data_IF_801438317925
#
_entry.id   IF_801438317925
#
_cell.length_a   1.000
_cell.length_b   1.000
_cell.length_c   1.000
_cell.angle_alpha   90.00
_cell.angle_beta   90.00
_cell.angle_gamma   90.00
#
_symmetry.space_group_name_H-M   'P 1'
#
loop_
_entity.id
_entity.type
_entity.pdbx_description
1 polymer ?
#
# COMPACT_ATOMS: atom_id res chain seq x y z
N UNK A 1 -21.66 6.08 14.73
CA UNK A 1 -20.87 6.16 16.38
C UNK A 1 -19.32 5.31 16.08
N UNK A 2 -19.53 3.86 15.41
CA UNK A 2 -18.54 2.74 15.70
C UNK A 2 -17.52 3.65 14.03
N UNK A 3 -18.08 3.87 13.19
CA UNK A 3 -17.25 4.42 11.99
C UNK A 3 -16.29 5.39 12.39
N UNK A 4 -16.88 6.75 13.46
CA UNK A 4 -15.82 7.40 13.74
C UNK A 4 -15.14 6.73 15.03
N UNK A 5 -15.01 6.54 15.92
CA UNK A 5 -14.15 5.47 16.40
C UNK A 5 -12.96 5.04 15.99
N UNK A 6 -13.05 3.84 14.86
CA UNK A 6 -12.61 3.60 13.76
C UNK A 6 -11.64 4.47 12.98
N UNK A 7 -12.30 5.42 12.40
CA UNK A 7 -11.28 6.54 11.89
C UNK A 7 -10.26 7.21 12.91
N UNK A 8 -10.76 7.48 14.33
CA UNK A 8 -9.70 8.22 15.24
C UNK A 8 -8.67 7.09 15.41
N UNK A 9 -9.10 6.03 15.89
CA UNK A 9 -7.99 4.98 16.26
C UNK A 9 -6.84 4.70 14.78
N UNK A 10 -7.51 4.92 13.55
CA UNK A 10 -6.72 4.51 12.77
C UNK A 10 -5.60 5.53 12.44
N UNK A 11 -5.60 6.89 13.01
CA UNK A 11 -5.15 7.88 12.67
C UNK A 11 -3.65 7.19 13.93
N UNK A 12 -4.14 6.71 14.97
CA UNK A 12 -3.08 6.35 15.93
C UNK A 12 -2.07 5.64 15.42
N UNK A 13 -2.99 4.21 15.26
CA UNK A 13 -2.47 2.89 14.25
C UNK A 13 -1.37 3.55 13.14
N UNK A 14 -1.65 4.39 12.34
CA UNK A 14 -1.03 4.50 11.43
C UNK A 14 0.06 5.32 11.89
N UNK A 15 -0.05 6.33 12.82
CA UNK A 15 1.57 7.15 13.52
C UNK A 15 2.49 5.76 13.67
N UNK A 16 1.79 5.01 14.81
CA UNK A 16 2.50 4.06 15.42
C UNK A 16 3.39 3.30 14.21
N UNK A 17 2.33 2.77 13.18
CA UNK A 17 3.05 2.13 12.27
C UNK A 17 4.29 2.63 11.40
N UNK A 18 3.61 3.96 10.87
CA UNK A 18 4.99 4.79 10.44
C UNK A 18 6.55 4.41 11.18
N UNK A 19 6.38 4.83 12.19
CA UNK A 19 7.60 4.66 13.58
C UNK A 19 8.13 3.17 13.07
N UNK A 20 7.29 2.10 13.66
CA UNK A 20 7.24 0.92 13.10
C UNK A 20 8.28 0.00 11.93
N UNK A 21 7.58 0.88 10.78
CA UNK A 21 7.72 0.47 9.24
C UNK A 21 9.01 0.71 9.20
N UNK A 22 9.90 2.08 9.37
CA UNK A 22 10.85 2.84 9.36
C UNK A 22 12.08 1.77 10.16
N UNK A 23 11.62 0.98 11.10
CA UNK A 23 12.75 0.10 11.74
C UNK A 23 12.37 -1.57 10.90
N UNK A 24 11.52 -1.73 10.96
CA UNK A 24 11.40 -3.38 10.52
C UNK A 24 11.62 -3.31 9.00
N UNK A 25 11.47 -2.60 7.74
CA UNK A 25 11.67 -3.05 6.68
C UNK A 25 9.68 -2.96 6.21
N UNK A 26 9.63 -3.15 4.84
CA UNK A 26 8.07 -3.19 3.96
C UNK A 26 7.59 -4.82 3.83
N UNK A 27 8.44 -5.66 3.70
CA UNK A 27 7.88 -6.69 3.27
C UNK A 27 7.32 -7.68 4.59
N UNK A 28 7.99 -8.09 6.04
CA UNK A 28 8.09 -8.51 7.14
C UNK A 28 6.20 -7.65 7.34
N UNK A 29 6.27 -6.76 7.84
CA UNK A 29 5.06 -6.19 7.76
C UNK A 29 3.93 -6.50 7.12
N UNK A 30 4.20 -6.34 5.83
CA UNK A 30 3.07 -6.69 4.69
C UNK A 30 2.66 -8.29 5.26
N UNK A 31 3.53 -9.08 5.17
CA UNK A 31 3.14 -10.64 5.55
C UNK A 31 2.38 -10.98 7.11
N UNK A 32 2.52 -9.95 7.69
CA UNK A 32 2.09 -10.27 9.11
C UNK A 32 0.66 -9.61 8.95
N UNK A 33 0.61 -8.65 8.16
CA UNK A 33 -0.48 -7.80 8.04
C UNK A 33 -1.68 -8.77 6.97
N UNK A 34 -1.42 -9.08 6.06
CA UNK A 34 -2.26 -10.67 5.49
C UNK A 34 -2.72 -11.55 6.28
N UNK A 35 -1.36 -11.95 7.13
CA UNK A 35 -1.76 -13.09 7.80
C UNK A 35 -3.16 -12.77 8.72
N UNK A 36 -2.59 -11.41 9.46
CA UNK A 36 -3.52 -11.16 10.09
C UNK A 36 -4.86 -10.78 9.72
N UNK A 37 -4.99 -10.05 9.00
CA UNK A 37 -6.53 -10.01 8.12
C UNK A 37 -6.92 -11.13 7.52
N UNK A 38 -6.14 -12.11 7.48
CA UNK A 38 -6.91 -12.91 6.75
C UNK A 38 -8.01 -14.04 8.11
N UNK A 39 -6.44 -13.79 9.27
CA UNK A 39 -7.32 -14.39 10.33
C UNK A 39 -8.51 -13.65 11.09
N UNK A 40 -8.62 -12.46 11.25
CA UNK A 40 -9.52 -11.33 11.48
C UNK A 40 -10.74 -11.77 10.87
N UNK A 41 -11.12 -11.49 9.18
CA UNK A 41 -11.83 -12.38 8.27
C UNK A 41 -12.36 -13.25 8.72
N UNK A 42 -11.36 -14.92 8.75
CA UNK A 42 -12.39 -15.83 8.91
C UNK A 42 -13.03 -15.83 10.52
N UNK A 43 -12.54 -15.51 11.45
CA UNK A 43 -12.97 -15.34 12.46
C UNK A 43 -14.76 -14.41 12.60
N UNK A 44 -14.61 -13.33 11.76
CA UNK A 44 -15.69 -12.50 11.34
C UNK A 44 -16.96 -13.58 10.49
N UNK A 45 -16.30 -14.21 9.53
CA UNK A 45 -16.99 -15.20 8.55
C UNK A 45 -17.68 -16.19 9.64
N UNK A 46 -16.92 -16.82 10.64
CA UNK A 46 -17.55 -18.18 11.02
C UNK A 46 -18.44 -17.55 12.20
N UNK A 47 -18.22 -16.31 12.84
CA UNK A 47 -19.43 -15.28 13.65
C UNK A 47 -20.29 -15.47 13.23
N UNK A 48 -20.27 -15.10 11.92
CA UNK A 48 -21.57 -14.63 10.46
C UNK A 48 -22.28 -16.26 10.77
N UNK A 49 -21.57 -17.10 10.34
CA UNK A 49 -22.27 -18.48 9.78
C UNK A 49 -23.16 -18.88 11.45
N UNK A 50 -22.19 -18.59 12.30
CA UNK A 50 -23.87 -18.86 13.55
C UNK A 50 -24.40 -17.81 14.52
N UNK A 51 -24.52 -16.86 13.49
CA UNK A 51 -25.02 -15.51 13.88
C UNK A 51 -26.34 -16.14 15.10
N UNK A 52 -26.36 -15.29 16.37
CA UNK A 52 -27.60 -15.46 17.09
C UNK A 52 -27.63 -14.14 17.56
N UNK A 53 -28.49 -12.80 16.88
CA UNK A 53 -28.92 -11.99 17.43
C UNK A 53 -29.05 -11.65 18.63
N UNK A 54 -29.94 -12.53 18.90
CA UNK A 54 -30.34 -12.30 21.30
C UNK A 54 -28.87 -12.49 22.04
N UNK A 55 -27.59 -12.70 21.70
CA UNK A 55 -26.48 -13.09 21.64
C UNK A 55 -25.36 -11.71 22.04
N UNK A 56 -25.53 -10.68 23.01
CA UNK A 56 -25.20 -9.73 23.09
C UNK A 56 -23.38 -9.71 23.07
N UNK A 57 -22.75 -10.82 23.62
CA UNK A 57 -21.94 -11.00 23.77
C UNK A 57 -20.83 -11.26 22.26
N UNK A 58 -21.51 -12.08 21.29
CA UNK A 58 -21.44 -12.36 19.85
C UNK A 58 -21.29 -11.00 19.20
N UNK A 59 -22.01 -10.18 19.23
CA UNK A 59 -21.92 -9.06 18.47
C UNK A 59 -20.93 -8.38 19.03
N UNK A 60 -20.78 -7.80 20.11
CA UNK A 60 -19.38 -7.01 20.41
C UNK A 60 -18.31 -7.56 20.42
N UNK A 61 -18.14 -9.06 20.20
CA UNK A 61 -16.65 -9.79 19.61
C UNK A 61 -16.48 -9.47 17.94
N UNK A 62 -17.71 -9.12 17.23
CA UNK A 62 -17.74 -8.85 15.93
C UNK A 62 -16.92 -7.28 15.79
N UNK A 63 -17.82 -6.49 16.62
CA UNK A 63 -17.44 -5.20 16.84
C UNK A 63 -15.81 -5.19 17.03
N UNK A 64 -15.73 -6.00 18.24
CA UNK A 64 -14.12 -6.24 18.41
C UNK A 64 -13.03 -6.69 17.47
N UNK A 65 -13.57 -7.58 16.72
CA UNK A 65 -12.79 -8.31 15.83
C UNK A 65 -12.83 -7.13 14.27
N UNK A 66 -13.81 -5.97 14.43
CA UNK A 66 -13.65 -5.17 13.10
C UNK A 66 -12.00 -4.23 13.64
N UNK A 67 -12.11 -3.80 14.87
CA UNK A 67 -10.48 -3.04 15.79
C UNK A 67 -9.13 -3.86 15.12
N UNK A 68 -9.28 -5.39 15.46
CA UNK A 68 -8.17 -6.13 15.23
C UNK A 68 -8.03 -6.09 13.63
N UNK A 69 -9.03 -6.14 12.72
CA UNK A 69 -9.10 -5.81 11.06
C UNK A 69 -8.24 -4.27 10.73
N UNK A 70 -9.04 -3.58 11.69
CA UNK A 70 -8.11 -2.05 11.59
C UNK A 70 -6.58 -2.12 11.61
N UNK A 71 -6.08 -2.63 12.71
CA UNK A 71 -4.93 -2.40 13.46
C UNK A 71 -3.96 -3.67 12.05
N UNK A 72 -4.48 -4.58 11.92
CA UNK A 72 -3.38 -5.93 10.83
C UNK A 72 -3.71 -5.26 9.54
N UNK A 73 -4.87 -4.19 9.02
CA UNK A 73 -4.76 -3.25 8.15
C UNK A 73 -3.61 -2.08 7.86
N UNK A 74 -3.23 -1.74 8.57
CA UNK A 74 -2.57 0.13 9.22
C UNK A 74 -0.95 -0.52 7.92
N UNK A 75 -0.24 -2.07 8.40
CA UNK A 75 1.09 -2.22 7.10
C UNK A 75 0.54 -1.76 6.27
N UNK A 76 -0.41 -2.73 5.35
CA UNK A 76 -1.07 -2.54 4.33
C UNK A 76 -1.49 -1.09 3.57
N UNK A 77 -2.12 -0.62 4.24
CA UNK A 77 -2.45 0.93 4.32
C UNK A 77 -1.50 1.90 4.12
N UNK A 78 -0.24 1.99 4.71
CA UNK A 78 0.74 2.83 4.63
C UNK A 78 1.60 2.04 3.12
N UNK A 79 2.21 0.72 3.49
CA UNK A 79 3.37 0.88 2.15
C UNK A 79 2.90 0.28 0.63
N UNK A 80 1.26 0.33 0.75
CA UNK A 80 0.27 0.02 -0.50
C UNK A 80 1.01 1.24 -1.26
N UNK A 81 1.14 2.69 -0.49
CA UNK A 81 1.39 3.47 -1.33
C UNK A 81 2.38 4.21 -1.33
N UNK A 82 3.28 3.20 -0.37
CA UNK A 82 5.07 4.00 -0.55
C UNK A 82 6.21 2.80 -1.19
N UNK A 83 5.09 1.64 -1.49
CA UNK A 83 6.40 0.44 -1.97
C UNK A 83 6.36 0.70 -3.89
N UNK A 84 5.25 1.30 -4.28
CA UNK A 84 5.31 1.85 -5.73
C UNK A 84 6.65 2.60 -5.77
N UNK A 85 6.59 3.67 -4.81
CA UNK A 85 7.50 4.73 -5.47
C UNK A 85 8.88 3.94 -4.83
N UNK A 86 8.93 3.12 -4.54
CA UNK A 86 10.36 2.59 -3.89
C UNK A 86 10.64 1.83 -4.72
N UNK A 87 9.77 1.20 -5.54
CA UNK A 87 10.42 -0.03 -6.37
C UNK A 87 10.85 0.37 -7.81
N UNK A 88 9.96 1.32 -8.50
CA UNK A 88 10.42 2.30 -9.80
C UNK A 88 11.10 3.03 -9.93
N UNK A 89 12.28 2.78 -11.06
CA UNK A 89 13.10 3.96 -11.42
C UNK A 89 12.96 5.00 -11.85
N UNK A 90 13.54 5.69 -11.14
CA UNK A 90 13.22 7.08 -11.37
C UNK A 90 12.87 7.81 -12.43
N UNK A 91 12.88 7.33 -13.86
CA UNK A 91 12.38 7.93 -15.24
C UNK A 91 11.05 7.60 -15.11
N UNK A 92 10.59 6.16 -14.54
CA UNK A 92 9.03 6.31 -14.95
C UNK A 92 8.78 5.92 -13.80
N UNK A 93 9.27 6.44 -12.56
CA UNK A 93 8.44 6.08 -11.70
C UNK A 93 6.84 7.03 -11.41
N UNK A 94 7.27 8.13 -11.98
CA UNK A 94 5.60 9.15 -12.10
C UNK A 94 4.56 8.43 -12.94
N UNK A 95 4.94 7.12 -13.95
CA UNK A 95 4.11 6.78 -14.55
C UNK A 95 3.64 5.81 -14.01
N UNK A 96 4.60 4.44 -13.29
CA UNK A 96 4.49 3.15 -12.68
C UNK A 96 3.25 3.77 -11.70
N UNK A 97 3.37 4.83 -10.54
CA UNK A 97 2.37 5.43 -9.91
C UNK A 97 1.31 5.92 -10.50
N UNK A 98 0.86 6.59 -11.30
CA UNK A 98 -0.17 6.68 -12.11
C UNK A 98 -0.78 5.22 -12.27
N UNK A 99 -0.50 3.99 -12.78
CA UNK A 99 -0.77 3.43 -13.41
C UNK A 99 -1.22 2.57 -11.92
N UNK A 100 -0.36 2.37 -11.01
CA UNK A 100 -0.50 1.83 -9.84
C UNK A 100 -1.76 2.41 -9.30
N UNK A 101 -1.90 3.30 -9.03
CA UNK A 101 -3.04 4.40 -8.65
C UNK A 101 -4.00 4.29 -9.16
N UNK A 102 -3.91 4.32 -11.13
CA UNK A 102 -5.26 3.97 -11.24
C UNK A 102 -6.06 2.66 -11.48
N UNK A 103 -5.11 1.51 -10.90
CA UNK A 103 -5.60 -0.14 -10.87
C UNK A 103 -6.02 -0.02 -9.48
N UNK A 104 -5.50 0.63 -8.68
CA UNK A 104 -6.32 0.69 -7.16
C UNK A 104 -7.68 0.87 -7.12
N UNK A 105 -7.90 2.78 -8.33
CA UNK A 105 -9.24 3.03 -8.02
C UNK A 105 -10.25 1.94 -8.83
N UNK A 106 -9.38 1.73 -9.96
CA UNK A 106 -10.16 0.69 -10.80
C UNK A 106 -10.84 -0.47 -10.30
N UNK A 107 -10.15 -1.26 -9.46
CA UNK A 107 -10.06 -2.54 -8.59
C UNK A 107 -10.91 -2.55 -7.29
N UNK A 108 -10.64 -0.51 -6.90
CA UNK A 108 -12.22 -0.25 -5.46
C UNK A 108 -13.26 -0.42 -6.20
N UNK A 109 -13.58 0.77 -7.38
CA UNK A 109 -14.84 0.79 -7.84
C UNK A 109 -15.30 -0.87 -8.48
N UNK A 110 -14.94 -2.05 -9.30
CA UNK A 110 -15.51 -2.77 -9.40
C UNK A 110 -15.68 -3.77 -8.10
N UNK A 111 -14.94 -3.54 -6.86
CA UNK A 111 -15.39 -4.38 -5.52
C UNK A 111 -16.97 -3.41 -4.98
N UNK A 112 -16.81 -2.09 -5.27
CA UNK A 112 -17.53 -1.51 -4.65
C UNK A 112 -19.09 -2.04 -5.75
N UNK A 113 -19.18 -1.67 -6.69
CA UNK A 113 -20.87 -1.98 -7.39
C UNK A 113 -20.75 -3.91 -7.22
N UNK A 114 -19.70 -5.11 -6.92
CA UNK A 114 -19.86 -6.40 -6.72
C UNK A 114 -20.25 -6.24 -5.35
N UNK A 115 -20.15 -5.91 -4.58
CA UNK A 115 -19.93 -6.00 -3.08
C UNK A 115 -21.87 -6.09 -2.50
N UNK A 116 -22.52 -4.96 -2.97
CA UNK A 116 -23.82 -4.97 -2.02
C UNK A 116 -24.61 -6.51 -2.70
N UNK A 117 -24.56 -6.74 -4.27
CA UNK A 117 -25.03 -8.00 -4.88
C UNK A 117 -24.97 -8.87 -4.77
N UNK A 118 -22.82 -9.30 -3.97
CA UNK A 118 -22.64 -10.71 -3.60
C UNK A 118 -23.19 -10.49 -2.41
N UNK A 119 -23.03 -9.42 -1.08
CA UNK A 119 -23.66 -9.83 0.54
C UNK A 119 -25.08 -9.99 0.19
N UNK A 120 -26.25 -10.04 -0.95
CA UNK A 120 -26.86 -10.15 -0.60
C UNK A 120 -27.38 -11.88 -1.33
N UNK A 121 -26.63 -12.14 -2.21
CA UNK A 121 -26.73 -13.46 -2.91
C UNK A 121 -26.13 -14.41 -2.02
N UNK A 122 -24.91 -14.09 -1.47
CA UNK A 122 -23.69 -15.04 -0.86
C UNK A 122 -23.76 -14.57 0.63
N UNK A 123 -24.47 -13.58 1.17
CA UNK A 123 -23.94 -13.13 2.41
C UNK A 123 -22.97 -13.09 3.55
N UNK A 124 -22.47 -13.98 4.29
CA UNK A 124 -21.64 -14.20 5.42
C UNK A 124 -20.16 -15.29 4.24
N UNK A 125 -20.36 -15.39 3.57
CA UNK A 125 -19.52 -16.45 2.57
C UNK A 125 -18.88 -15.70 1.77
N UNK A 126 -19.35 -13.90 1.71
CA UNK A 126 -18.29 -13.38 1.23
C UNK A 126 -17.08 -12.46 1.79
N UNK A 127 -16.79 -12.99 3.08
CA UNK A 127 -15.58 -12.86 4.10
C UNK A 127 -15.07 -13.93 3.69
N UNK A 128 -15.09 -14.99 3.02
CA UNK A 128 -14.32 -16.16 2.99
C UNK A 128 -13.51 -16.08 1.52
N UNK A 129 -14.43 -15.56 0.79
CA UNK A 129 -13.60 -14.84 -0.64
C UNK A 129 -12.19 -14.19 -0.34
N UNK A 130 -12.67 -13.02 0.77
CA UNK A 130 -11.48 -12.02 1.24
C UNK A 130 -10.38 -12.69 1.73
N UNK A 131 -10.93 -13.68 2.48
CA UNK A 131 -9.56 -14.37 3.57
C UNK A 131 -8.99 -15.38 2.53
N UNK A 132 -9.43 -15.91 1.26
CA UNK A 132 -8.44 -16.98 0.54
C UNK A 132 -7.77 -15.48 -0.07
N UNK A 133 -8.07 -14.25 -1.07
CA UNK A 133 -7.21 -13.54 -1.30
C UNK A 133 -6.38 -12.36 -0.09
N UNK A 134 -6.46 -12.61 0.80
CA UNK A 134 -5.71 -12.19 1.86
C UNK A 134 -4.35 -13.22 1.48
N UNK A 135 -4.76 -14.54 1.78
CA UNK A 135 -3.47 -15.90 1.80
C UNK A 135 -3.34 -15.73 0.20
N UNK A 136 -3.27 -15.23 -0.84
CA UNK A 136 -2.96 -15.32 -1.80
C UNK A 136 -1.85 -14.32 -1.79
N UNK A 137 -2.14 -13.30 -1.67
CA UNK A 137 -1.53 -12.12 -1.26
C UNK A 137 -0.18 -12.13 -0.18
N UNK A 138 -0.47 -12.69 0.73
CA UNK A 138 0.30 -13.32 1.75
C UNK A 138 1.95 -14.16 0.95
N UNK A 139 1.18 -15.31 -0.06
CA UNK A 139 2.57 -15.88 -0.65
C UNK A 139 3.00 -14.98 -1.92
N UNK A 140 2.03 -13.84 -2.26
CA UNK A 140 2.81 -12.81 -3.26
C UNK A 140 3.64 -12.20 -2.77
N UNK A 141 3.55 -11.83 -1.23
CA UNK A 141 4.69 -11.08 -0.87
C UNK A 141 5.49 -11.76 -0.16
N UNK A 142 5.90 -13.07 0.18
CA UNK A 142 6.61 -13.92 0.24
C UNK A 142 7.70 -13.90 -1.21
N UNK A 143 7.35 -14.31 -1.99
CA UNK A 143 7.63 -14.62 -3.31
C UNK A 143 8.30 -13.54 -4.30
N UNK A 144 7.66 -12.30 -4.62
CA UNK A 144 7.06 -11.06 -5.08
C UNK A 144 7.92 -10.21 -4.88
N UNK A 145 8.07 -9.77 -3.68
CA UNK A 145 8.26 -8.73 -2.81
C UNK A 145 9.80 -8.92 -2.97
N UNK A 146 10.58 -7.67 -3.65
CA UNK A 146 12.12 -7.58 -2.60
C UNK A 146 11.69 -6.42 -1.34
N UNK A 147 12.68 -6.98 -0.45
CA UNK A 147 12.51 -5.69 0.55
C UNK A 147 13.26 -4.64 0.02
N UNK A 148 13.29 -3.47 0.47
CA UNK A 148 13.05 -2.03 0.29
C UNK A 148 13.97 -1.33 0.93
N UNK A 149 14.06 -1.93 2.31
CA UNK A 149 14.74 -1.42 3.41
C UNK A 149 16.24 -0.98 3.53
N UNK A 150 16.68 0.25 3.53
CA UNK A 150 17.96 0.59 3.69
C UNK A 150 18.89 0.36 1.93
N UNK A 151 17.96 0.51 0.99
CA UNK A 151 18.28 0.26 -0.37
C UNK A 151 18.11 1.60 -0.93
N UNK A 152 19.41 2.39 -1.85
CA UNK A 152 19.35 3.44 -2.23
C UNK A 152 18.47 3.30 -3.96
N UNK A 153 17.76 3.84 -4.49
CA UNK A 153 16.78 4.28 -6.04
C UNK A 153 18.09 3.84 -6.58
N UNK A 154 18.88 4.01 -6.58
CA UNK A 154 20.02 3.16 -7.86
C UNK A 154 20.43 1.93 -7.67
N UNK A 155 20.29 1.44 -6.43
CA UNK A 155 20.46 -0.13 -5.75
C UNK A 155 19.12 -0.90 -6.10
N UNK A 156 17.83 -0.58 -6.14
CA UNK A 156 16.71 -0.90 -6.28
C UNK A 156 16.92 -1.21 -8.04
N UNK A 157 17.33 0.22 -8.93
CA UNK A 157 17.59 -0.35 -10.36
C UNK A 157 18.74 -1.45 -10.76
N UNK A 158 20.00 -1.78 -9.98
CA UNK A 158 20.60 -2.77 -10.27
C UNK A 158 19.78 -4.18 -9.84
N UNK A 159 18.94 -4.16 -8.95
CA UNK A 159 18.29 -5.15 -8.28
C UNK A 159 17.35 -5.39 -9.61
N UNK A 160 15.95 -4.92 -10.46
CA UNK A 160 15.81 -5.22 -11.44
C UNK A 160 16.28 -5.38 -12.63
N UNK A 161 17.75 -5.23 -12.94
CA UNK A 161 18.69 -5.52 -14.15
C UNK A 161 18.99 -3.99 -14.98
N UNK A 162 18.55 -3.42 -14.79
CA UNK A 162 18.14 -2.03 -15.40
C UNK A 162 19.78 -1.61 -15.69
N UNK A 163 20.10 -1.56 -16.58
CA UNK A 163 21.60 -0.66 -17.38
C UNK A 163 21.53 0.55 -16.46
N UNK A 164 22.35 1.07 -15.87
CA UNK A 164 22.87 2.45 -15.77
C UNK A 164 23.31 3.02 -16.85
N UNK A 165 22.14 3.57 -17.48
CA UNK A 165 22.55 4.44 -18.46
C UNK A 165 22.54 5.87 -17.80
N UNK A 166 24.02 6.28 -17.26
CA UNK A 166 24.68 7.54 -16.71
C UNK A 166 23.44 8.45 -17.54
N UNK A 167 22.83 9.21 -16.88
CA UNK A 167 22.05 10.76 -16.89
C UNK A 167 22.52 11.52 -17.54
N UNK A 168 24.29 11.85 -17.75
CA UNK A 168 24.97 12.53 -18.25
C UNK A 168 25.22 12.24 -19.37
N UNK A 169 24.52 11.48 -20.09
CA UNK A 169 24.81 11.23 -21.38
C UNK A 169 23.25 11.01 -22.27
N UNK A 170 22.46 11.04 -21.82
CA UNK A 170 21.23 11.70 -22.60
C UNK A 170 20.60 12.90 -22.41
N UNK A 171 21.31 13.70 -21.42
CA UNK A 171 20.95 15.66 -21.78
C UNK A 171 22.11 15.71 -21.36
N UNK A 172 23.02 15.53 -22.36
CA UNK A 172 24.43 16.66 -22.50
C UNK A 172 23.82 17.86 -23.11
N UNK A 173 22.18 18.16 -23.88
CA UNK A 173 22.13 19.22 -24.71
C UNK A 173 21.08 19.84 -23.19
N UNK A 174 20.45 19.44 -22.26
CA UNK A 174 20.04 19.99 -21.27
C UNK A 174 21.08 20.12 -19.99
N UNK A 175 22.28 20.09 -19.91
CA UNK A 175 22.87 20.28 -19.32
C UNK A 175 23.45 21.73 -19.34
N UNK A 176 24.34 21.77 -20.94
CA UNK A 176 24.47 22.42 -21.81
C UNK A 176 23.59 23.72 -22.05
N UNK A 177 22.43 23.67 -22.20
CA UNK A 177 21.52 24.58 -21.64
C UNK A 177 21.49 25.23 -20.69
N UNK A 178 21.69 24.47 -19.27
CA UNK A 178 21.37 24.86 -18.05
C UNK A 178 22.73 25.64 -17.79
N UNK A 179 23.76 25.61 -18.45
CA UNK A 179 24.84 25.99 -18.16
C UNK A 179 24.46 27.28 -19.14
N UNK A 180 24.73 27.41 -20.18
CA UNK A 180 24.51 28.72 -21.27
C UNK A 180 23.31 29.67 -20.41
N UNK A 181 22.52 29.21 -19.95
CA UNK A 181 21.61 30.07 -18.94
C UNK A 181 21.80 30.52 -17.79
N UNK A 182 22.74 29.86 -16.77
CA UNK A 182 23.52 30.44 -16.35
C UNK A 182 24.20 31.65 -16.67
N UNK A 183 25.49 31.47 -17.89
CA UNK A 183 26.14 32.37 -18.49
C UNK A 183 25.58 34.05 -18.59
N UNK A 184 24.67 33.73 -19.20
CA UNK A 184 23.97 34.78 -19.55
C UNK A 184 23.08 35.44 -18.41
N UNK A 185 22.71 35.03 -17.48
CA UNK A 185 22.91 35.46 -16.67
C UNK A 185 23.61 36.64 -15.68
N UNK A 186 24.77 35.92 -15.19
CA UNK A 186 26.07 36.50 -14.73
C UNK A 186 26.45 37.81 -15.67
N UNK A 187 25.82 37.49 -16.93
CA UNK A 187 27.05 38.56 -18.13
C UNK A 187 25.56 39.40 -17.90
N UNK A 188 24.09 39.49 -17.41
CA UNK A 188 23.00 40.48 -17.66
C UNK A 188 23.61 41.21 -16.02
N UNK A 189 23.99 40.79 -15.74
CA UNK A 189 24.23 41.02 -13.59
C UNK A 189 25.09 41.97 -13.89
N UNK A 190 26.41 41.91 -14.59
CA UNK A 190 27.48 42.79 -14.63
C UNK A 190 27.43 43.43 -15.94
N UNK A 191 26.36 44.05 -16.01
CA UNK A 191 26.21 45.54 -16.97
C UNK A 191 24.63 46.39 -16.09
N UNK A 192 24.73 46.36 -14.82
CA UNK A 192 24.04 46.90 -13.63
C UNK A 192 25.53 47.90 -12.53
#
# INVERSE_FOLDING_TARGET
MIIGISGALSIVYCSIGLWLLDRVGRVKPLIVSAAGLAAALLVNAVQAQYLNENNANQLRSMVAMNFVFSMFYTPLGIISWVYPAEIFPVEVRALGNAITTFTNWTVNLIFAQISPEALTNIGFRYFYVFFVFNLIAMICYIFFFPETKGRTLEQMDELFGDQLVPHAMQDSVGAAAAVAKDEKLVEQLDYV
#
